data_IF_482318255749
#
_entry.id   IF_482318255749
#
_cell.length_a   1.000
_cell.length_b   1.000
_cell.length_c   1.000
_cell.angle_alpha   90.00
_cell.angle_beta   90.00
_cell.angle_gamma   90.00
#
_symmetry.space_group_name_H-M   'P 1'
#
loop_
_entity.id
_entity.type
_entity.pdbx_description
1 polymer ?
#
# COMPACT_ATOMS: atom_id res chain seq x y z
N UNK A 1 10.18 -30.54 23.89
CA UNK A 1 10.23 -29.83 23.19
C UNK A 1 9.36 -29.83 21.83
N UNK A 2 8.05 -29.29 22.20
CA UNK A 2 7.16 -29.27 21.29
C UNK A 2 7.34 -28.26 20.20
N UNK A 3 7.39 -28.25 18.94
CA UNK A 3 7.54 -27.32 18.07
C UNK A 3 6.19 -26.32 18.09
N UNK A 4 6.38 -25.20 17.99
CA UNK A 4 5.23 -23.87 17.91
C UNK A 4 5.27 -24.08 15.94
N UNK A 5 3.90 -24.41 15.34
CA UNK A 5 4.05 -24.45 14.11
C UNK A 5 4.07 -22.86 13.27
N UNK A 6 4.75 -22.46 12.81
CA UNK A 6 5.01 -21.00 12.08
C UNK A 6 3.38 -20.98 11.50
N UNK A 7 2.44 -20.03 12.16
CA UNK A 7 1.19 -19.46 11.18
C UNK A 7 1.85 -18.67 10.31
N UNK A 8 2.20 -19.08 8.75
CA UNK A 8 2.45 -18.51 7.72
C UNK A 8 1.00 -17.86 7.52
N UNK A 9 0.75 -16.63 7.90
CA UNK A 9 -0.32 -15.94 7.47
C UNK A 9 -1.07 -15.94 6.28
N UNK A 10 -1.82 -16.96 5.94
CA UNK A 10 -2.45 -17.35 4.62
C UNK A 10 -3.05 -15.92 4.58
N UNK A 11 -2.48 -14.96 4.03
CA UNK A 11 -3.30 -13.63 3.10
C UNK A 11 -4.08 -13.99 2.49
N UNK A 12 -5.50 -13.90 2.37
CA UNK A 12 -7.09 -14.29 1.21
C UNK A 12 -6.66 -13.53 0.27
N UNK A 13 -6.43 -14.35 -1.02
CA UNK A 13 -5.79 -13.90 -2.45
C UNK A 13 -6.28 -12.52 -3.03
N UNK A 14 -7.95 -12.19 -2.30
CA UNK A 14 -8.60 -10.84 -2.50
C UNK A 14 -8.48 -9.91 -1.31
N UNK A 15 -7.68 -10.41 -0.36
CA UNK A 15 -7.15 -8.91 0.18
C UNK A 15 -7.07 -7.63 -0.12
N UNK A 16 -8.41 -6.87 0.25
CA UNK A 16 -7.84 -5.39 -0.20
C UNK A 16 -6.91 -4.50 0.31
N UNK A 17 -6.58 -3.48 -0.94
CA UNK A 17 -5.37 -2.88 -0.65
C UNK A 17 -5.35 -2.05 0.43
N UNK A 18 -6.60 -1.91 1.20
CA UNK A 18 -7.10 -0.74 2.32
C UNK A 18 -6.80 -2.06 3.64
N UNK A 19 -6.00 -2.67 3.50
CA UNK A 19 -5.54 -3.86 4.80
C UNK A 19 -4.19 -4.06 4.61
N UNK A 20 -3.08 -3.72 5.54
CA UNK A 20 -1.58 -4.55 5.75
C UNK A 20 -1.35 -5.38 5.54
N UNK A 21 -1.84 -6.45 5.30
CA UNK A 21 -2.20 -8.02 4.49
C UNK A 21 -2.28 -7.38 3.06
N UNK A 22 -3.48 -7.18 2.66
CA UNK A 22 -3.20 -6.62 1.15
C UNK A 22 -2.73 -6.08 0.40
N UNK A 23 -1.98 -4.81 1.16
CA UNK A 23 -1.09 -4.41 1.24
C UNK A 23 0.15 -4.97 0.72
N UNK A 24 0.62 -5.98 1.90
CA UNK A 24 2.07 -6.69 2.00
C UNK A 24 1.94 -7.53 0.68
N UNK A 25 0.65 -8.33 0.39
CA UNK A 25 0.54 -9.10 -0.56
C UNK A 25 0.85 -8.32 -1.75
N UNK A 26 0.10 -7.21 -2.33
CA UNK A 26 0.30 -6.79 -3.38
C UNK A 26 1.74 -6.24 -3.38
N UNK A 27 2.91 -5.85 -2.97
CA UNK A 27 4.03 -5.36 -2.54
C UNK A 27 4.85 -6.48 -3.21
N UNK A 28 4.50 -7.85 -2.27
CA UNK A 28 5.22 -8.76 -3.06
C UNK A 28 5.05 -9.77 -4.36
N UNK A 29 3.99 -9.73 -4.20
CA UNK A 29 3.32 -10.20 -5.77
C UNK A 29 4.64 -9.73 -6.91
N UNK A 30 4.88 -11.04 -7.38
CA UNK A 30 5.45 -10.52 -9.08
C UNK A 30 5.06 -11.43 -9.64
N UNK A 31 4.09 -11.43 -10.21
CA UNK A 31 4.16 -12.39 -11.78
C UNK A 31 4.76 -13.27 -12.51
N UNK A 32 4.78 -14.23 -12.52
CA UNK A 32 5.96 -15.23 -12.98
C UNK A 32 5.86 -15.59 -14.19
N UNK A 33 6.51 -15.18 -15.60
CA UNK A 33 5.54 -15.79 -16.94
C UNK A 33 5.68 -17.47 -16.93
N UNK A 34 4.95 -18.20 -17.41
CA UNK A 34 4.34 -19.28 -17.45
C UNK A 34 5.95 -20.15 -18.41
N UNK A 35 6.17 -21.00 -18.07
CA UNK A 35 7.77 -21.45 -19.15
C UNK A 35 7.06 -21.66 -20.71
N UNK A 36 7.84 -20.78 -21.42
CA UNK A 36 6.85 -21.49 -22.98
C UNK A 36 7.37 -22.64 -22.69
N UNK A 37 6.11 -23.23 -23.83
CA UNK A 37 5.97 -24.88 -24.46
C UNK A 37 5.90 -24.31 -26.21
N UNK A 38 6.76 -25.38 -26.26
CA UNK A 38 6.44 -25.72 -27.90
C UNK A 38 5.55 -25.85 -28.09
N UNK A 39 4.23 -26.08 -29.10
CA UNK A 39 3.45 -26.84 -29.04
C UNK A 39 3.57 -28.81 -29.46
N UNK A 40 4.95 -28.89 -29.92
CA UNK A 40 5.25 -30.08 -29.66
C UNK A 40 5.12 -30.67 -28.08
N UNK A 41 5.64 -29.78 -27.66
CA UNK A 41 5.83 -30.19 -25.98
C UNK A 41 4.53 -30.21 -25.34
N UNK A 42 3.53 -29.27 -25.56
CA UNK A 42 2.55 -29.26 -25.22
C UNK A 42 1.67 -30.40 -25.51
N UNK A 43 1.76 -30.98 -26.77
CA UNK A 43 1.69 -32.37 -26.81
C UNK A 43 1.90 -33.71 -26.90
N UNK A 44 2.73 -33.79 -25.90
CA UNK A 44 3.27 -34.72 -25.05
C UNK A 44 2.92 -34.82 -23.67
N UNK A 45 2.25 -33.46 -23.15
CA UNK A 45 1.79 -33.55 -21.96
C UNK A 45 -0.14 -34.57 -22.01
N UNK A 46 0.01 -35.20 -20.95
CA UNK A 46 -1.16 -35.32 -20.27
C UNK A 46 -2.53 -34.45 -20.54
N UNK A 47 -3.93 -34.31 -20.85
CA UNK A 47 -4.96 -33.54 -21.06
C UNK A 47 -4.72 -32.81 -20.12
N UNK A 48 -4.89 -33.33 -18.79
CA UNK A 48 -4.68 -32.64 -17.04
C UNK A 48 -3.34 -31.32 -17.18
N UNK A 49 -2.44 -31.93 -17.56
CA UNK A 49 -1.38 -31.04 -17.81
C UNK A 49 -1.27 -29.86 -18.88
N UNK A 50 -2.09 -30.01 -19.88
CA UNK A 50 -2.32 -28.84 -21.08
C UNK A 50 -3.27 -27.81 -20.26
N UNK A 51 -4.44 -28.30 -19.82
CA UNK A 51 -5.44 -27.63 -19.31
C UNK A 51 -4.55 -26.81 -17.80
N UNK A 52 -3.93 -27.57 -16.74
CA UNK A 52 -3.32 -26.52 -16.09
C UNK A 52 -2.65 -25.50 -16.68
N UNK A 53 -1.30 -26.21 -17.94
CA UNK A 53 -0.48 -24.72 -18.32
C UNK A 53 -1.30 -23.82 -18.89
N UNK A 54 -2.65 -24.12 -19.49
CA UNK A 54 -3.48 -23.28 -20.16
C UNK A 54 -3.96 -22.02 -18.97
N UNK A 55 -4.41 -22.77 -17.88
CA UNK A 55 -5.09 -21.90 -16.86
C UNK A 55 -4.02 -20.96 -16.46
N UNK A 56 -2.99 -21.60 -16.07
CA UNK A 56 -1.74 -20.93 -15.55
C UNK A 56 -1.37 -19.50 -16.89
N UNK A 57 -1.27 -19.94 -18.01
CA UNK A 57 -1.04 -18.73 -19.21
C UNK A 57 -2.60 -17.90 -18.77
N UNK A 58 -3.40 -17.98 -18.56
CA UNK A 58 -4.93 -17.35 -18.26
C UNK A 58 -4.23 -16.43 -17.38
N UNK A 59 -4.18 -16.79 -16.38
CA UNK A 59 -3.81 -15.86 -15.12
C UNK A 59 -3.26 -15.19 -15.18
N UNK A 60 -1.65 -15.11 -15.92
CA UNK A 60 -0.58 -14.42 -16.37
C UNK A 60 -1.20 -13.27 -17.07
N UNK A 61 -1.45 -13.66 -18.08
CA UNK A 61 -2.05 -12.54 -19.03
C UNK A 61 -3.24 -11.76 -18.34
N UNK A 62 -4.02 -12.50 -17.44
CA UNK A 62 -4.73 -11.37 -16.26
C UNK A 62 -4.41 -10.62 -15.62
N UNK A 63 -3.19 -10.80 -15.13
CA UNK A 63 -2.42 -9.82 -14.03
C UNK A 63 -0.80 -9.57 -14.79
N UNK A 64 -0.97 -9.31 -16.14
CA UNK A 64 0.41 -8.62 -16.67
C UNK A 64 1.19 -7.58 -16.22
N UNK A 65 2.49 -7.85 -15.44
CA UNK A 65 3.35 -6.75 -14.77
C UNK A 65 2.88 -5.28 -15.53
N UNK A 66 2.43 -4.59 -14.68
CA UNK A 66 1.98 -3.01 -15.25
C UNK A 66 3.44 -2.25 -15.95
N UNK A 67 3.38 -2.01 -16.63
CA UNK A 67 4.43 -1.18 -17.50
C UNK A 67 4.62 0.23 -16.93
N UNK A 68 5.69 0.37 -16.82
CA UNK A 68 6.02 1.75 -15.96
C UNK A 68 5.87 2.85 -17.06
N UNK A 69 4.81 3.76 -16.76
CA UNK A 69 4.43 4.99 -17.69
C UNK A 69 5.70 5.90 -17.11
N UNK A 70 5.11 6.69 -18.24
CA UNK A 70 6.38 8.14 -17.88
C UNK A 70 6.10 8.95 -16.87
N UNK A 71 4.35 9.01 -16.57
CA UNK A 71 3.58 9.28 -15.55
C UNK A 71 4.15 8.66 -14.22
N UNK A 72 3.60 7.48 -14.51
CA UNK A 72 4.26 6.38 -12.65
C UNK A 72 6.22 6.95 -12.64
N UNK A 73 6.51 6.74 -13.57
CA UNK A 73 8.28 7.30 -13.33
C UNK A 73 8.67 9.05 -12.63
N UNK A 74 7.36 10.12 -13.06
CA UNK A 74 7.69 10.76 -12.46
C UNK A 74 6.88 10.75 -11.20
N UNK A 75 5.91 10.19 -11.29
CA UNK A 75 5.42 10.38 -9.48
C UNK A 75 6.36 9.97 -8.83
N UNK A 76 6.77 8.23 -9.36
CA UNK A 76 7.94 7.77 -8.03
C UNK A 76 9.34 8.80 -8.16
N UNK A 77 9.57 9.28 -9.06
CA UNK A 77 10.95 10.34 -8.90
C UNK A 77 10.57 11.46 -7.28
N UNK A 78 9.32 11.92 -8.13
CA UNK A 78 9.24 13.42 -7.12
C UNK A 78 8.66 12.85 -5.64
N UNK A 79 7.84 11.92 -5.56
CA UNK A 79 7.64 11.53 -4.46
C UNK A 79 9.06 10.98 -2.87
N UNK A 80 9.81 10.01 -4.09
CA UNK A 80 11.41 9.66 -3.27
C UNK A 80 12.60 11.01 -3.05
N UNK A 81 11.86 11.96 -4.10
CA UNK A 81 12.69 13.54 -3.56
C UNK A 81 12.04 14.25 -2.33
N UNK A 82 10.95 14.02 -2.35
CA UNK A 82 9.80 14.76 -1.06
C UNK A 82 10.38 13.76 -0.05
N UNK A 83 10.25 12.15 0.07
CA UNK A 83 10.52 11.32 1.49
C UNK A 83 11.98 11.93 1.87
N UNK A 84 13.04 11.97 0.96
CA UNK A 84 13.91 12.51 1.40
C UNK A 84 14.69 14.15 2.09
N UNK A 85 13.57 14.72 1.45
CA UNK A 85 13.48 16.30 1.89
C UNK A 85 12.80 16.65 3.21
N UNK A 86 11.95 15.17 3.58
CA UNK A 86 11.24 15.23 5.04
C UNK A 86 11.96 14.92 6.08
N UNK A 87 13.00 14.12 5.83
CA UNK A 87 13.57 13.10 6.67
C UNK A 87 14.18 13.69 8.03
N UNK A 88 14.30 15.16 7.59
CA UNK A 88 15.04 15.94 8.75
C UNK A 88 14.16 17.18 9.16
N UNK A 89 13.21 17.20 8.76
CA UNK A 89 11.54 17.90 8.70
C UNK A 89 11.28 17.49 10.03
N UNK A 90 11.28 18.25 10.84
CA UNK A 90 10.55 18.15 12.50
C UNK A 90 8.54 18.30 12.05
N UNK A 91 9.06 19.80 11.42
CA UNK A 91 7.49 20.72 10.96
C UNK A 91 7.05 20.84 9.21
N UNK A 92 5.89 21.29 9.21
CA UNK A 92 5.77 21.39 7.57
C UNK A 92 6.40 20.35 7.05
N UNK A 93 6.28 19.36 7.06
CA UNK A 93 6.23 18.64 5.91
C UNK A 93 5.80 18.06 3.99
N UNK A 94 6.39 18.15 3.50
CA UNK A 94 5.85 18.07 1.98
C UNK A 94 5.23 17.10 1.85
N UNK A 95 3.72 17.17 1.24
CA UNK A 95 3.00 16.08 0.66
C UNK A 95 2.94 15.75 -0.83
N UNK A 96 2.34 15.14 -1.19
CA UNK A 96 2.18 15.47 -3.16
C UNK A 96 0.61 15.32 -3.37
N UNK A 97 0.45 15.99 -4.71
CA UNK A 97 -1.02 15.51 -4.68
C UNK A 97 -0.72 15.30 -6.21
N UNK A 98 -1.64 14.31 -6.77
CA UNK A 98 -1.42 13.42 -7.78
C UNK A 98 -3.30 13.95 -8.59
N UNK A 99 -3.02 15.04 -9.97
CA UNK A 99 -4.09 15.10 -10.29
C UNK A 99 -4.34 14.85 -11.50
N UNK A 100 -5.29 14.39 -11.95
CA UNK A 100 -5.56 13.91 -13.28
C UNK A 100 -7.00 14.19 -14.03
N UNK A 101 -7.28 13.55 -15.55
CA UNK A 101 -9.07 12.80 -15.59
C UNK A 101 -9.35 11.81 -15.09
N UNK A 102 -10.40 11.14 -15.12
CA UNK A 102 -10.91 9.96 -14.89
C UNK A 102 -10.38 8.68 -15.27
N UNK A 103 -9.71 8.00 -15.11
CA UNK A 103 -9.07 6.90 -15.82
C UNK A 103 -7.64 6.86 -16.21
N UNK A 104 -6.94 7.78 -15.76
CA UNK A 104 -5.75 7.86 -16.32
C UNK A 104 -4.69 7.43 -15.58
N UNK A 105 -5.03 6.46 -14.11
CA UNK A 105 -3.93 5.48 -13.78
C UNK A 105 -3.55 6.62 -12.44
N UNK A 106 -4.44 7.26 -11.97
CA UNK A 106 -3.64 7.93 -10.68
C UNK A 106 -3.44 7.07 -9.62
N UNK A 107 -4.43 6.05 -8.98
CA UNK A 107 -4.59 5.30 -8.19
C UNK A 107 -3.48 4.45 -8.61
N UNK A 108 -3.15 3.72 -10.17
CA UNK A 108 -2.15 3.56 -10.53
C UNK A 108 -0.72 3.85 -10.14
N UNK A 109 -0.20 5.10 -10.01
CA UNK A 109 0.66 5.95 -9.79
C UNK A 109 0.88 5.78 -8.59
N UNK A 110 -0.01 6.03 -7.74
CA UNK A 110 -0.01 6.43 -5.84
C UNK A 110 0.50 4.93 -5.52
N UNK A 111 -0.42 3.72 -6.17
CA UNK A 111 -0.03 2.32 -5.44
C UNK A 111 1.40 2.16 -5.81
N UNK A 112 1.87 2.16 -7.00
CA UNK A 112 2.77 1.91 -7.72
C UNK A 112 4.13 2.93 -7.16
N UNK A 113 4.16 4.30 -6.37
CA UNK A 113 4.88 4.64 -5.93
C UNK A 113 5.10 4.19 -4.31
N UNK A 114 3.85 3.71 -4.00
CA UNK A 114 3.84 3.39 -2.23
C UNK A 114 4.96 1.52 -2.54
N UNK A 115 4.37 0.95 -3.37
CA UNK A 115 4.84 -0.09 -3.80
C UNK A 115 6.74 -0.28 -3.87
N UNK A 116 7.13 1.00 -4.76
CA UNK A 116 8.35 1.16 -4.87
C UNK A 116 8.82 1.70 -3.63
N UNK A 117 8.93 2.43 -2.78
CA UNK A 117 9.08 3.66 -1.47
C UNK A 117 9.59 2.24 -0.30
N UNK A 118 7.98 0.95 -0.31
CA UNK A 118 8.10 -0.14 0.96
C UNK A 118 9.53 -0.83 0.26
N UNK A 119 9.74 -1.78 -1.22
CA UNK A 119 10.50 -2.46 -1.27
C UNK A 119 12.21 -1.83 -1.22
N UNK A 120 11.72 -0.64 -1.31
CA UNK A 120 13.32 0.54 -0.90
C UNK A 120 13.65 0.43 0.16
N UNK A 121 12.64 0.94 1.16
CA UNK A 121 12.54 0.66 2.77
C UNK A 121 13.04 -0.51 3.42
N UNK A 122 12.44 -1.66 2.54
CA UNK A 122 12.88 -2.73 2.95
C UNK A 122 14.36 -3.54 2.83
N UNK A 123 14.29 -2.85 1.83
CA UNK A 123 16.08 -3.06 1.62
C UNK A 123 16.79 -2.46 2.38
N UNK A 124 16.08 -1.04 2.62
CA UNK A 124 17.30 -0.71 3.82
C UNK A 124 17.41 -1.35 5.18
N UNK A 125 16.49 -1.91 5.69
CA UNK A 125 16.08 -2.47 6.60
C UNK A 125 15.56 -4.07 6.29
N UNK A 126 16.60 -4.81 6.37
CA UNK A 126 16.42 -6.19 5.96
C UNK A 126 15.87 -6.77 6.74
N UNK A 127 16.60 -6.96 8.44
CA UNK A 127 16.19 -7.32 9.73
C UNK A 127 14.87 -6.91 10.11
N UNK A 128 14.69 -6.06 9.77
CA UNK A 128 13.17 -5.22 10.41
C UNK A 128 11.92 -5.48 9.72
N UNK A 129 11.50 -6.85 10.51
CA UNK A 129 10.01 -7.40 10.02
C UNK A 129 8.84 -6.74 10.43
N UNK A 130 9.20 -6.12 11.88
CA UNK A 130 7.96 -5.39 11.81
C UNK A 130 7.62 -4.35 11.47
N UNK A 131 8.32 -3.56 10.44
CA UNK A 131 8.05 -2.40 9.76
C UNK A 131 6.88 -2.46 8.75
N UNK A 132 6.10 -1.62 8.68
CA UNK A 132 4.69 -1.28 7.85
C UNK A 132 5.21 0.19 7.32
N UNK A 133 6.06 -0.10 6.00
CA UNK A 133 6.96 1.24 5.75
C UNK A 133 5.06 2.40 5.27
N UNK A 134 4.21 1.48 4.57
CA UNK A 134 3.30 2.56 3.93
C UNK A 134 1.81 2.07 4.47
N UNK A 135 1.04 3.08 4.60
CA UNK A 135 -0.22 2.78 4.93
C UNK A 135 -1.04 3.33 3.68
N UNK A 136 -2.12 2.25 3.38
CA UNK A 136 -3.06 3.11 2.01
C UNK A 136 -4.59 2.86 2.85
N UNK A 137 -5.21 4.15 2.08
CA UNK A 137 -6.56 4.59 2.39
C UNK A 137 -7.42 4.64 1.51
N UNK A 138 -8.50 4.38 0.87
CA UNK A 138 -9.14 5.11 0.28
C UNK A 138 -10.18 6.19 1.25
N UNK A 139 -10.25 7.57 0.65
CA UNK A 139 -11.42 8.37 0.75
C UNK A 139 -12.63 7.61 -0.02
N UNK A 140 -13.76 7.58 1.61
CA UNK A 140 -15.01 7.38 1.35
C UNK A 140 -15.57 8.77 0.76
N UNK A 141 -16.50 8.81 -0.02
CA UNK A 141 -17.24 10.01 -0.78
C UNK A 141 -17.89 10.98 0.91
N UNK A 142 -17.31 11.96 0.93
CA UNK A 142 -17.76 13.21 2.14
C UNK A 142 -16.96 12.78 3.04
N UNK A 143 -15.89 12.15 2.89
CA UNK A 143 -15.27 11.75 4.42
C UNK A 143 -14.69 13.03 5.09
N UNK A 144 -14.85 12.84 6.53
CA UNK A 144 -14.59 13.32 7.83
C UNK A 144 -13.23 13.02 8.21
N UNK A 145 -12.95 13.71 9.19
CA UNK A 145 -11.61 13.47 9.71
C UNK A 145 -11.46 12.03 10.63
N UNK A 146 -12.78 12.02 11.08
CA UNK A 146 -12.92 10.75 12.07
C UNK A 146 -12.95 9.42 10.75
N UNK A 147 -13.75 9.49 9.80
CA UNK A 147 -13.73 8.66 8.87
C UNK A 147 -12.46 7.77 8.56
N UNK A 148 -11.65 8.93 7.96
CA UNK A 148 -10.02 8.50 7.62
C UNK A 148 -9.07 8.03 8.89
N UNK A 149 -9.29 8.49 10.14
CA UNK A 149 -8.88 7.93 11.47
C UNK A 149 -9.53 6.55 11.46
N UNK A 150 -10.66 6.27 11.21
CA UNK A 150 -11.11 4.41 10.78
C UNK A 150 -10.37 3.69 10.72
N UNK A 151 -10.62 4.55 9.09
CA UNK A 151 -9.40 3.82 7.72
C UNK A 151 -8.57 3.73 8.35
N UNK A 152 -7.62 4.44 8.63
CA UNK A 152 -6.04 4.06 8.89
C UNK A 152 -5.90 2.94 9.94
N UNK A 153 -7.26 3.04 10.88
CA UNK A 153 -7.06 2.08 12.24
C UNK A 153 -7.55 0.87 11.59
N UNK A 154 -8.22 0.43 10.20
CA UNK A 154 -8.90 -1.31 9.80
C UNK A 154 -7.14 -1.27 9.22
N UNK A 155 -7.01 -0.42 8.24
CA UNK A 155 -5.97 -0.78 7.62
C UNK A 155 -4.69 -1.37 8.36
N UNK A 156 -4.45 -0.95 9.71
CA UNK A 156 -3.21 -1.28 10.81
C UNK A 156 -4.00 -2.74 11.85
N UNK A 157 -5.11 -3.23 11.21
CA UNK A 157 -6.00 -4.05 12.18
C UNK A 157 -6.12 -4.18 13.20
N UNK A 158 -6.56 -2.58 13.84
CA UNK A 158 -6.80 -1.98 15.03
C UNK A 158 -8.74 -2.16 14.80
N UNK A 159 -8.63 -3.29 16.09
CA UNK A 159 -10.22 -3.34 16.33
C UNK A 159 -10.78 -2.41 17.32
N UNK A 160 -11.99 -1.71 17.05
CA UNK A 160 -12.11 -0.99 18.54
C UNK A 160 -14.45 -1.53 18.54
N UNK A 161 -14.80 -1.26 19.76
CA UNK A 161 -16.00 -1.57 20.35
C UNK A 161 -17.38 -0.61 19.70
N UNK A 162 -18.09 -0.12 19.46
CA UNK A 162 -18.66 0.85 19.02
C UNK A 162 -18.49 2.56 19.62
N UNK A 163 -18.28 2.90 21.16
CA UNK A 163 -18.11 3.68 21.59
C UNK A 163 -16.63 5.03 22.04
N UNK A 164 -15.91 4.35 20.90
CA UNK A 164 -14.25 5.31 20.65
C UNK A 164 -14.36 6.71 20.75
N UNK A 165 -14.01 7.66 21.22
CA UNK A 165 -13.75 9.12 20.82
C UNK A 165 -12.72 9.19 19.77
N UNK A 166 -12.78 9.99 18.89
CA UNK A 166 -11.97 10.45 17.78
C UNK A 166 -10.54 10.84 18.24
N UNK A 167 -10.08 10.88 19.72
CA UNK A 167 -9.08 11.14 20.04
C UNK A 167 -8.33 9.58 20.51
N UNK A 168 -9.04 8.84 21.04
CA UNK A 168 -8.29 7.39 21.31
C UNK A 168 -8.07 6.90 20.09
N UNK A 169 -8.36 6.81 18.82
CA UNK A 169 -8.52 6.44 17.36
C UNK A 169 -7.63 6.95 16.85
N UNK A 170 -6.71 8.26 17.24
CA UNK A 170 -6.14 9.08 16.55
C UNK A 170 -4.94 8.45 17.46
N UNK A 171 -4.76 8.57 18.58
CA UNK A 171 -4.26 7.86 19.26
C UNK A 171 -3.09 6.81 18.85
N UNK A 172 -4.48 6.07 19.17
CA UNK A 172 -3.95 4.51 18.83
C UNK A 172 -3.27 4.42 17.59
N UNK A 173 -3.92 4.90 16.39
CA UNK A 173 -3.02 4.81 15.16
C UNK A 173 -1.28 5.52 14.98
N UNK A 174 -1.75 6.90 15.55
CA UNK A 174 -0.47 7.33 15.77
C UNK A 174 0.72 6.28 16.32
N UNK A 175 0.16 6.22 17.47
CA UNK A 175 1.19 5.04 18.58
C UNK A 175 1.51 4.29 17.50
N UNK A 176 0.92 3.27 16.83
CA UNK A 176 1.22 1.98 16.18
C UNK A 176 1.95 2.28 14.68
N UNK A 177 1.49 3.47 14.32
CA UNK A 177 1.99 4.00 13.34
C UNK A 177 3.96 4.17 13.53
N UNK A 178 3.93 4.90 14.84
CA UNK A 178 5.55 5.22 15.36
C UNK A 178 5.91 3.68 15.29
N UNK A 179 5.50 2.91 16.15
CA UNK A 179 5.92 1.73 16.50
C UNK A 179 6.29 0.90 15.16
N UNK A 180 5.50 0.97 14.66
CA UNK A 180 5.91 0.11 12.90
C UNK A 180 6.88 0.82 12.23
N UNK A 181 7.17 2.01 12.52
CA UNK A 181 8.33 3.20 11.58
C UNK A 181 7.23 3.07 10.15
N UNK A 182 6.20 4.07 10.07
CA UNK A 182 5.34 3.91 8.80
C UNK A 182 6.09 5.25 8.45
N UNK A 183 6.62 5.50 7.22
CA UNK A 183 7.14 6.49 6.75
C UNK A 183 6.52 7.56 5.42
N UNK A 184 5.33 6.76 5.01
CA UNK A 184 4.48 7.01 3.83
C UNK A 184 2.62 6.47 3.91
N UNK A 185 2.15 7.75 3.66
CA UNK A 185 0.88 7.49 3.79
C UNK A 185 0.12 7.97 2.79
N UNK A 186 -0.70 6.89 1.96
CA UNK A 186 -1.31 7.42 0.02
C UNK A 186 -2.86 7.02 0.90
N UNK A 187 -3.30 7.88 -0.12
CA UNK A 187 -4.71 8.68 0.52
C UNK A 187 -5.39 9.05 -0.98
N UNK A 188 -5.93 8.11 -0.83
CA UNK A 188 -6.54 7.48 -2.69
C UNK A 188 -8.32 8.29 -2.57
N UNK A 189 -8.81 8.58 -3.74
CA UNK A 189 -10.03 9.02 -4.05
C UNK A 189 -10.33 10.54 -3.04
N UNK A 190 -9.23 11.35 -2.68
CA UNK A 190 -9.78 12.70 -2.21
C UNK A 190 -9.99 13.28 -4.07
N UNK A 191 -11.72 13.28 -3.97
CA UNK A 191 -12.83 14.33 -4.08
C UNK A 191 -13.13 15.85 -3.71
N UNK A 192 -13.16 15.56 -2.18
CA UNK A 192 -13.38 16.46 -1.33
C UNK A 192 -13.10 16.46 0.14
N UNK A 193 -11.87 17.13 0.25
CA UNK A 193 -11.29 17.26 1.30
C UNK A 193 -11.63 19.13 1.80
N UNK A 194 -12.66 19.05 3.30
CA UNK A 194 -12.61 20.21 3.32
C UNK A 194 -11.18 20.94 3.51
N UNK A 195 -10.87 22.33 3.14
CA UNK A 195 -10.14 23.21 3.30
C UNK A 195 -9.67 23.38 4.74
N UNK A 196 -8.35 23.27 5.49
CA UNK A 196 -8.07 23.79 6.73
C UNK A 196 -8.18 22.93 7.66
N UNK A 197 -6.78 22.80 8.79
CA UNK A 197 -6.94 22.36 9.87
C UNK A 197 -5.45 22.75 9.79
N UNK A 198 -5.01 23.83 10.06
CA UNK A 198 -3.83 24.59 11.01
C UNK A 198 -4.70 23.81 12.46
N UNK A 199 -4.04 23.31 13.39
CA UNK A 199 -3.83 23.39 15.00
C UNK A 199 -2.66 22.42 15.12
N UNK A 200 -2.58 22.73 15.96
CA UNK A 200 -0.41 22.05 16.72
C UNK A 200 -0.99 21.09 17.48
N UNK A 201 -0.96 19.99 17.78
CA UNK A 201 -1.23 18.99 18.37
C UNK A 201 0.34 18.64 19.35
N UNK A 202 0.74 18.91 20.48
CA UNK A 202 2.24 18.71 21.08
C UNK A 202 2.58 17.35 21.32
N UNK A 203 4.03 17.65 20.67
CA UNK A 203 5.07 16.64 20.56
C UNK A 203 4.73 15.12 21.05
N UNK A 204 4.81 14.41 19.51
CA UNK A 204 4.68 13.20 19.28
C UNK A 204 5.48 13.14 17.78
N UNK A 205 5.84 12.16 17.77
CA UNK A 205 6.36 11.81 16.43
C UNK A 205 6.17 12.61 14.96
N UNK A 206 6.60 13.17 14.10
CA UNK A 206 5.60 13.80 13.11
C UNK A 206 5.19 12.72 12.08
N UNK A 207 3.99 12.94 11.92
CA UNK A 207 3.51 12.42 10.92
C UNK A 207 3.88 11.72 9.29
N UNK A 208 3.61 10.88 8.84
CA UNK A 208 4.38 10.39 7.93
C UNK A 208 4.25 11.00 6.41
N UNK A 209 5.40 11.32 5.34
CA UNK A 209 4.80 11.60 4.29
C UNK A 209 3.35 11.35 3.67
N UNK A 210 2.49 12.25 3.14
CA UNK A 210 1.16 12.30 2.89
C UNK A 210 1.09 12.11 0.84
N UNK A 211 0.59 11.40 0.51
CA UNK A 211 0.55 11.47 -1.31
C UNK A 211 -1.02 11.17 -1.31
N UNK A 212 -1.45 12.02 -2.16
CA UNK A 212 -2.54 11.70 -2.28
C UNK A 212 -3.41 12.41 -3.81
N UNK A 213 -4.24 11.36 -4.12
CA UNK A 213 -4.96 11.49 -5.52
C UNK A 213 -6.58 12.24 -5.43
N UNK A 214 -6.73 13.32 -6.68
CA UNK A 214 -7.24 13.62 -6.80
C UNK A 214 -8.03 13.74 -8.31
#
# INVERSE_FOLDING_TARGET
>A
MTSVPQIEDDVPPDSPLTTKEGWAAFVRHTPQPPTPLTPRQLAAYPPRQQAAHEQLRRDYHADLPLVNTPTIQKVIATGRLLVQLNRRQISARRGIVISGASGTGKTTALTQFGRAHELATRKRHPDDKTRIPVIYATVPPAATSRMLAVEFARFLGLEFTSRYNLTDVTNAVCSLAAHTHVDLVLVDEIHSAPRGAEKPCGRRDPPPVIAVTG
#
